data_IF_898144837935
#
_entry.id   IF_898144837935
#
_cell.length_a   1.000
_cell.length_b   1.000
_cell.length_c   1.000
_cell.angle_alpha   90.00
_cell.angle_beta   90.00
_cell.angle_gamma   90.00
#
_symmetry.space_group_name_H-M   'P 1'
#
loop_
_entity.id
_entity.type
_entity.pdbx_description
1 polymer ?
#
# COMPACT_ATOMS: atom_id res chain seq x y z
N UNK A 1 -23.68 16.29 -47.16
CA UNK A 1 -22.40 15.58 -47.20
C UNK A 1 -21.83 15.83 -45.19
N UNK A 2 -22.51 15.01 -44.80
CA UNK A 2 -21.98 14.50 -43.26
C UNK A 2 -20.77 14.11 -43.48
N UNK A 3 -19.84 15.07 -42.99
CA UNK A 3 -18.30 14.59 -43.74
C UNK A 3 -17.59 13.22 -42.36
N UNK A 4 -17.11 12.55 -42.67
CA UNK A 4 -16.76 11.15 -42.13
C UNK A 4 -15.82 11.76 -40.56
N UNK A 5 -15.45 12.79 -40.69
CA UNK A 5 -14.92 13.72 -39.21
C UNK A 5 -15.60 13.49 -38.20
N UNK A 6 -17.29 13.44 -37.90
CA UNK A 6 -17.72 13.19 -36.70
C UNK A 6 -18.50 11.51 -36.20
N UNK A 7 -17.85 10.61 -36.99
CA UNK A 7 -18.19 9.54 -37.03
C UNK A 7 -16.40 9.18 -36.15
N UNK A 8 -15.40 9.45 -36.86
CA UNK A 8 -14.01 9.15 -36.20
C UNK A 8 -14.15 9.89 -34.67
N UNK A 9 -14.49 10.99 -35.03
CA UNK A 9 -14.17 11.83 -33.21
C UNK A 9 -14.93 10.62 -31.96
N UNK A 10 -16.50 10.30 -32.65
CA UNK A 10 -17.55 9.59 -31.97
C UNK A 10 -16.49 7.89 -31.32
N UNK A 11 -15.79 7.42 -32.37
CA UNK A 11 -15.22 6.00 -32.12
C UNK A 11 -14.10 6.49 -31.12
N UNK A 12 -13.73 7.56 -31.36
CA UNK A 12 -12.28 7.73 -30.44
C UNK A 12 -12.66 7.86 -29.14
N UNK A 13 -14.14 8.94 -29.24
CA UNK A 13 -14.04 9.43 -27.61
C UNK A 13 -14.42 8.17 -27.02
N UNK A 14 -15.32 7.12 -27.80
CA UNK A 14 -16.10 5.55 -27.32
C UNK A 14 -14.88 5.11 -26.54
N UNK A 15 -13.67 4.92 -27.65
CA UNK A 15 -12.60 3.72 -26.83
C UNK A 15 -12.19 4.24 -25.60
N UNK A 16 -11.87 5.93 -25.59
CA UNK A 16 -11.36 6.63 -24.37
C UNK A 16 -12.48 6.42 -23.31
N UNK A 17 -13.66 6.34 -23.65
CA UNK A 17 -14.41 6.32 -22.31
C UNK A 17 -14.16 4.82 -21.49
N UNK A 18 -14.39 3.44 -22.77
CA UNK A 18 -13.97 2.17 -22.23
C UNK A 18 -12.61 2.37 -21.70
N UNK A 19 -11.34 2.26 -21.95
CA UNK A 19 -10.10 2.52 -21.48
C UNK A 19 -10.04 2.93 -20.04
N UNK A 20 -10.98 4.37 -19.48
CA UNK A 20 -11.04 4.75 -18.37
C UNK A 20 -11.90 4.37 -17.29
N UNK A 21 -12.66 3.34 -18.31
CA UNK A 21 -13.60 2.68 -16.93
C UNK A 21 -12.80 1.24 -16.62
N UNK A 22 -11.94 1.27 -17.91
CA UNK A 22 -11.31 -0.08 -17.41
C UNK A 22 -10.34 -0.49 -15.95
N UNK A 23 -9.41 1.06 -16.28
CA UNK A 23 -8.20 2.01 -15.66
C UNK A 23 -9.08 1.78 -14.41
N UNK A 24 -10.41 2.54 -13.84
CA UNK A 24 -10.87 2.91 -12.63
C UNK A 24 -10.85 1.58 -11.89
N UNK A 25 -11.70 0.52 -12.57
CA UNK A 25 -12.42 -0.90 -12.21
C UNK A 25 -11.22 -1.35 -11.66
N UNK A 26 -10.21 -1.62 -12.72
CA UNK A 26 -8.77 -2.22 -12.08
C UNK A 26 -8.15 -1.68 -11.28
N UNK A 27 -8.24 -0.73 -10.81
CA UNK A 27 -7.59 0.04 -9.43
C UNK A 27 -8.44 -0.01 -8.06
N UNK A 28 -10.01 0.21 -8.43
CA UNK A 28 -11.00 -0.02 -7.31
C UNK A 28 -10.15 -1.51 -6.33
N UNK A 29 -10.73 -2.74 -7.71
CA UNK A 29 -10.23 -4.54 -7.37
C UNK A 29 -8.84 -4.38 -6.89
N UNK A 30 -7.85 -3.67 -7.01
CA UNK A 30 -6.56 -3.88 -6.62
C UNK A 30 -6.49 -2.98 -4.99
N UNK A 31 -7.50 -2.36 -4.30
CA UNK A 31 -7.86 -1.74 -3.15
C UNK A 31 -8.53 -2.60 -2.45
N UNK A 32 -9.66 -3.38 -2.65
CA UNK A 32 -10.51 -4.91 -2.26
C UNK A 32 -9.57 -5.97 -2.52
N UNK A 33 -8.21 -6.12 -2.57
CA UNK A 33 -7.41 -6.94 -1.93
C UNK A 33 -6.70 -7.20 -1.51
N UNK A 34 -5.77 -8.00 -1.06
CA UNK A 34 -4.48 -8.30 0.05
C UNK A 34 -4.28 -9.85 0.01
N UNK A 35 -2.85 -9.71 0.27
CA UNK A 35 -2.36 -10.86 0.23
C UNK A 35 -1.28 -11.47 1.10
N UNK A 36 -1.32 -12.87 1.59
CA UNK A 36 -0.24 -12.85 2.53
C UNK A 36 0.34 -14.26 2.00
N UNK A 37 1.65 -14.22 2.98
CA UNK A 37 2.27 -15.99 2.84
C UNK A 37 1.60 -17.06 3.75
N UNK A 38 1.29 -17.82 2.82
CA UNK A 38 1.01 -18.92 4.15
C UNK A 38 1.87 -20.16 3.96
N UNK A 39 2.11 -21.09 4.81
CA UNK A 39 3.05 -22.51 4.94
C UNK A 39 1.82 -23.74 4.07
N UNK A 40 1.80 -24.13 2.65
CA UNK A 40 0.80 -25.00 2.50
C UNK A 40 -0.48 -24.35 2.20
N UNK A 41 -1.50 -25.01 1.65
CA UNK A 41 -2.93 -24.95 1.07
C UNK A 41 -4.28 -25.44 2.20
N UNK A 42 -3.59 -26.04 2.85
CA UNK A 42 -4.59 -26.71 3.99
C UNK A 42 -5.23 -26.02 4.72
N UNK A 43 -6.54 -26.30 4.94
CA UNK A 43 -7.84 -25.71 5.53
C UNK A 43 -7.18 -24.87 7.33
N UNK A 44 -6.12 -25.44 7.61
CA UNK A 44 -5.71 -24.26 9.14
C UNK A 44 -4.88 -23.40 8.45
N UNK A 45 -3.82 -23.53 7.42
CA UNK A 45 -3.28 -22.87 7.16
C UNK A 45 -4.06 -21.55 6.22
N UNK A 46 -4.92 -22.22 5.77
CA UNK A 46 -5.85 -21.04 4.86
C UNK A 46 -6.44 -20.00 5.71
N UNK A 47 -7.01 -20.69 6.64
CA UNK A 47 -8.04 -19.80 7.93
C UNK A 47 -6.92 -18.89 8.70
N UNK A 48 -6.29 -19.27 8.75
CA UNK A 48 -4.93 -18.22 9.44
C UNK A 48 -4.73 -17.04 8.19
N UNK A 49 -4.64 -17.79 7.42
CA UNK A 49 -4.30 -17.08 5.62
C UNK A 49 -5.29 -15.45 5.50
N UNK A 50 -6.65 -15.89 5.74
CA UNK A 50 -7.57 -15.22 6.08
C UNK A 50 -7.88 -14.59 6.72
N UNK A 51 -7.64 -14.29 7.84
CA UNK A 51 -7.46 -13.37 8.97
C UNK A 51 -6.61 -12.53 8.81
N UNK A 52 -5.43 -12.98 8.34
CA UNK A 52 -4.39 -11.60 8.03
C UNK A 52 -4.51 -11.08 6.74
N UNK A 53 -5.22 -11.72 6.04
CA UNK A 53 -5.78 -10.98 4.76
C UNK A 53 -7.12 -9.59 5.10
N UNK A 54 -7.95 -10.41 5.81
CA UNK A 54 -8.69 -9.58 6.22
C UNK A 54 -8.05 -7.67 7.00
N UNK A 55 -7.49 -8.57 7.93
CA UNK A 55 -6.79 -7.11 8.24
C UNK A 55 -5.78 -6.16 7.82
N UNK A 56 -4.95 -6.94 6.36
CA UNK A 56 -4.46 -6.20 5.38
C UNK A 56 -5.45 -5.33 4.78
N UNK A 57 -6.63 -5.90 4.42
CA UNK A 57 -7.59 -5.29 3.42
C UNK A 57 -8.37 -4.10 4.37
N UNK A 58 -8.50 -4.69 5.62
CA UNK A 58 -9.00 -3.38 5.77
C UNK A 58 -8.95 -2.21 6.25
N UNK A 59 -7.04 -2.50 6.60
CA UNK A 59 -5.89 -1.67 7.04
C UNK A 59 -6.12 -0.86 5.37
N UNK A 60 -5.70 -0.97 4.32
CA UNK A 60 -5.72 -0.45 2.92
C UNK A 60 -6.41 0.87 2.56
N UNK A 61 -8.14 -0.31 2.89
CA UNK A 61 -9.22 0.49 2.16
C UNK A 61 -9.75 1.88 2.76
N UNK A 62 -9.58 1.75 4.18
CA UNK A 62 -9.92 2.86 5.12
C UNK A 62 -8.24 3.70 5.50
N UNK A 63 -7.45 3.18 5.67
CA UNK A 63 -6.19 4.21 6.39
C UNK A 63 -6.40 3.36 7.92
N UNK A 64 -6.91 3.11 8.36
CA UNK A 64 -7.15 2.78 9.83
C UNK A 64 -6.15 1.83 10.53
N UNK A 65 -5.01 1.94 10.89
CA UNK A 65 -4.03 1.12 11.41
C UNK A 65 -4.76 0.20 12.87
N UNK A 66 -5.54 0.85 13.49
CA UNK A 66 -6.41 0.50 14.98
C UNK A 66 -7.15 -0.52 14.89
N UNK A 67 -7.82 -0.85 13.50
CA UNK A 67 -8.97 -2.05 13.01
C UNK A 67 -8.37 -3.43 13.65
N UNK A 68 -7.83 -3.98 13.20
CA UNK A 68 -6.94 -5.40 13.62
C UNK A 68 -7.10 -5.81 14.87
N UNK A 69 -6.66 -4.23 15.96
CA UNK A 69 -6.63 -4.32 17.36
C UNK A 69 -8.42 -4.63 18.14
N UNK A 70 -9.01 -4.31 17.12
CA UNK A 70 -10.54 -4.22 17.57
C UNK A 70 -11.06 -5.65 17.93
N UNK A 71 -11.24 -5.88 19.36
CA UNK A 71 -11.96 -7.41 19.39
C UNK A 71 -12.81 -8.15 18.65
N UNK A 72 -14.08 -7.04 18.19
CA UNK A 72 -14.75 -7.64 16.86
C UNK A 72 -14.12 -8.28 15.46
N UNK A 73 -13.24 -8.16 15.11
CA UNK A 73 -11.72 -8.70 14.50
C UNK A 73 -11.98 -10.14 14.54
N UNK A 74 -12.24 -10.83 16.04
CA UNK A 74 -11.93 -12.05 15.69
C UNK A 74 -13.34 -13.37 15.69
N UNK A 75 -14.67 -12.29 15.06
CA UNK A 75 -15.03 -12.88 14.63
C UNK A 75 -15.43 -12.94 13.06
N UNK A 76 -14.47 -12.05 12.56
CA UNK A 76 -14.92 -11.91 10.74
C UNK A 76 -13.77 -12.71 9.81
N UNK A 77 -14.61 -13.35 8.90
CA UNK A 77 -14.33 -14.16 7.90
C UNK A 77 -14.76 -14.22 6.54
N UNK A 78 -15.20 -13.13 6.51
CA UNK A 78 -15.66 -12.76 4.96
C UNK A 78 -14.59 -13.11 3.69
N UNK A 79 -14.22 -13.98 2.88
CA UNK A 79 -13.48 -13.47 1.81
C UNK A 79 -14.53 -14.17 0.69
N UNK A 80 -14.49 -13.39 -0.34
CA UNK A 80 -15.46 -13.88 -1.98
C UNK A 80 -14.85 -14.76 -2.57
N UNK A 81 -13.37 -14.75 -3.08
CA UNK A 81 -12.77 -15.43 -3.55
C UNK A 81 -11.57 -15.56 -2.99
N UNK A 82 -10.58 -16.39 -3.35
CA UNK A 82 -8.96 -16.28 -3.26
C UNK A 82 -8.31 -17.80 -4.11
N UNK A 83 -6.65 -17.23 -4.14
CA UNK A 83 -5.88 -17.75 -5.14
C UNK A 83 -4.60 -18.03 -4.31
N UNK A 84 -3.97 -19.28 -4.49
CA UNK A 84 -2.55 -19.29 -4.33
C UNK A 84 -1.79 -19.11 -5.20
N UNK A 85 -0.64 -18.57 -5.38
CA UNK A 85 0.65 -18.71 -6.10
C UNK A 85 1.91 -19.75 -5.33
N UNK A 86 2.57 -20.61 -6.13
CA UNK A 86 3.35 -21.09 -5.07
C UNK A 86 4.53 -20.65 -5.60
N UNK A 87 5.35 -20.16 -4.13
CA UNK A 87 6.47 -19.35 -4.49
C UNK A 87 8.33 -19.71 -5.12
N UNK A 88 7.62 -21.31 -4.79
CA UNK A 88 8.85 -21.88 -5.25
C UNK A 88 8.67 -22.88 -6.43
N UNK A 89 7.67 -22.46 -7.37
CA UNK A 89 7.25 -23.16 -8.63
C UNK A 89 8.59 -22.77 -9.43
N UNK A 90 8.13 -24.12 -10.18
CA UNK A 90 9.97 -24.58 -11.14
C UNK A 90 11.17 -24.41 -10.00
N UNK A 91 11.12 -24.40 -8.81
CA UNK A 91 12.11 -25.22 -7.77
C UNK A 91 11.50 -26.48 -7.42
N UNK A 92 12.79 -27.44 -7.56
CA UNK A 92 12.57 -28.95 -7.20
C UNK A 92 12.46 -28.68 -5.81
N UNK A 93 11.42 -29.57 -5.15
CA UNK A 93 11.32 -29.72 -4.03
C UNK A 93 12.71 -30.69 -3.24
N UNK A 94 13.50 -30.08 -2.95
CA UNK A 94 14.81 -30.99 -2.21
C UNK A 94 14.93 -31.11 -0.66
N UNK A 95 13.54 -31.00 0.39
CA UNK A 95 13.74 -31.77 1.41
C UNK A 95 13.77 -33.06 1.38
N UNK A 96 14.55 -33.78 2.50
CA UNK A 96 15.01 -34.99 2.02
C UNK A 96 13.75 -35.90 2.61
N UNK A 97 12.69 -35.50 3.05
CA UNK A 97 11.57 -36.25 3.06
C UNK A 97 9.75 -36.05 2.59
N UNK A 98 9.91 -34.73 1.61
CA UNK A 98 8.83 -34.22 1.30
C UNK A 98 7.58 -34.21 2.74
N UNK A 99 8.18 -33.55 3.34
CA UNK A 99 7.14 -33.47 4.75
C UNK A 99 7.14 -32.28 4.62
N UNK A 100 7.58 -31.08 4.54
CA UNK A 100 7.20 -29.75 4.75
C UNK A 100 6.24 -28.71 3.53
N UNK A 101 5.92 -28.77 4.10
CA UNK A 101 4.25 -27.39 3.24
C UNK A 101 5.48 -26.54 2.09
N UNK A 102 5.22 -26.13 1.00
CA UNK A 102 6.33 -25.22 0.34
C UNK A 102 5.23 -23.28 0.71
N UNK A 103 5.75 -22.46 0.72
CA UNK A 103 5.34 -21.37 1.05
C UNK A 103 4.60 -20.92 -0.40
N UNK A 104 3.41 -20.47 -0.02
CA UNK A 104 2.23 -19.70 -0.97
C UNK A 104 1.89 -18.46 -0.96
N UNK A 105 1.68 -17.63 -1.86
CA UNK A 105 1.14 -16.22 -1.74
C UNK A 105 -0.16 -16.74 -1.89
N UNK A 106 -1.04 -17.07 -0.46
CA UNK A 106 -2.78 -16.25 -0.40
C UNK A 106 -3.24 -15.02 -1.01
N UNK A 107 -3.89 -14.67 -2.07
CA UNK A 107 -4.41 -13.57 -2.47
C UNK A 107 -5.57 -13.91 -2.62
N UNK A 108 -6.38 -13.06 -1.31
CA UNK A 108 -7.74 -13.09 -1.16
C UNK A 108 -8.44 -11.29 -1.72
N UNK A 109 -9.79 -11.69 -2.11
CA UNK A 109 -10.43 -11.00 -3.04
C UNK A 109 -11.82 -10.71 -2.43
N UNK A 110 -12.18 -9.10 -1.93
CA UNK A 110 -13.06 -9.04 -1.36
C UNK A 110 -14.28 -8.24 -2.19
N UNK A 111 -15.59 -8.40 -1.89
CA UNK A 111 -16.45 -7.32 -2.31
C UNK A 111 -16.77 -6.07 -1.93
N UNK A 112 -16.56 -4.92 -2.44
CA UNK A 112 -16.39 -3.41 -1.57
C UNK A 112 -17.87 -3.31 -1.11
N UNK A 113 -18.90 -4.09 -1.24
CA UNK A 113 -20.05 -3.41 -1.00
C UNK A 113 -19.76 -4.78 0.77
N UNK A 114 -19.14 -5.40 1.27
CA UNK A 114 -19.19 -6.12 2.12
C UNK A 114 -18.22 -5.51 3.07
N UNK A 115 -16.46 -5.35 2.75
CA UNK A 115 -15.76 -4.61 3.21
C UNK A 115 -16.55 -2.89 3.77
N UNK A 116 -16.73 -2.08 2.69
CA UNK A 116 -17.57 -0.81 3.83
C UNK A 116 -18.41 -1.09 4.69
N UNK A 117 -19.51 -2.11 4.28
CA UNK A 117 -20.56 -2.76 5.28
C UNK A 117 -19.49 -2.95 6.81
N UNK A 118 -18.48 -3.64 6.68
CA UNK A 118 -17.58 -4.12 7.88
C UNK A 118 -16.81 -2.86 8.39
N UNK A 119 -16.52 -2.17 7.74
CA UNK A 119 -15.78 -0.87 8.19
C UNK A 119 -16.75 -0.02 8.40
N UNK A 120 -17.74 0.19 8.39
CA UNK A 120 -18.90 1.19 8.94
C UNK A 120 -19.24 0.50 10.14
N UNK A 121 -19.78 -1.15 10.52
CA UNK A 121 -19.76 -1.76 11.86
C UNK A 121 -18.88 -1.55 12.59
N UNK A 122 -17.53 -1.36 11.98
CA UNK A 122 -16.52 -1.29 12.63
C UNK A 122 -15.97 0.26 13.43
N UNK A 123 -16.91 1.57 12.87
CA UNK A 123 -16.72 3.16 13.36
C UNK A 123 -15.58 3.68 12.23
N UNK A 124 -15.43 2.80 11.54
CA UNK A 124 -14.88 3.22 10.23
C UNK A 124 -15.01 3.56 8.77
N UNK A 125 -13.96 4.04 7.56
CA UNK A 125 -14.81 4.61 6.39
C UNK A 125 -13.95 3.88 5.03
N UNK A 126 -14.40 3.49 4.48
CA UNK A 126 -13.36 3.74 3.20
C UNK A 126 -12.47 4.92 2.40
N UNK A 127 -11.58 4.98 2.45
CA UNK A 127 -10.87 5.96 1.64
C UNK A 127 -10.74 5.86 0.21
N UNK A 128 -11.36 5.92 -0.44
CA UNK A 128 -11.86 6.29 -2.13
C UNK A 128 -10.75 7.34 -2.37
N UNK A 129 -10.64 8.22 -1.92
CA UNK A 129 -9.94 9.58 -3.05
C UNK A 129 -8.35 9.20 -3.13
N UNK A 130 -7.99 10.29 -3.35
CA UNK A 130 -6.25 9.97 -3.23
C UNK A 130 -5.64 10.26 -2.14
N UNK A 131 -4.57 8.91 -2.30
CA UNK A 131 -3.79 8.76 -0.57
C UNK A 131 -3.05 10.06 -0.55
N UNK A 132 -2.90 10.92 0.26
CA UNK A 132 -1.50 11.79 0.41
C UNK A 132 -0.14 11.26 0.46
N UNK A 133 0.89 12.00 -0.19
CA UNK A 133 1.88 11.93 -0.07
C UNK A 133 2.57 12.66 1.21
N UNK A 134 3.45 11.91 1.95
CA UNK A 134 3.80 12.53 3.35
C UNK A 134 5.44 12.69 2.97
N UNK A 135 5.86 13.87 3.11
CA UNK A 135 6.93 14.65 3.16
C UNK A 135 7.45 14.09 4.51
N UNK A 136 8.95 13.70 4.76
CA UNK A 136 9.46 13.12 5.85
C UNK A 136 10.62 14.36 5.80
N UNK A 137 10.84 15.07 7.15
CA UNK A 137 11.82 15.92 7.84
C UNK A 137 12.26 15.27 8.78
N UNK A 138 13.81 14.47 8.92
CA UNK A 138 14.22 13.69 10.25
C UNK A 138 15.91 14.19 10.38
N UNK A 139 15.84 14.43 11.15
CA UNK A 139 17.33 13.83 11.95
C UNK A 139 17.71 12.88 12.30
N UNK A 140 18.48 11.54 11.84
CA UNK A 140 18.85 10.68 12.33
C UNK A 140 20.38 10.79 13.47
N UNK A 141 20.47 9.72 13.89
CA UNK A 141 21.04 9.28 14.74
C UNK A 141 21.85 8.21 14.30
N UNK A 142 23.28 7.62 14.25
CA UNK A 142 24.04 6.72 14.23
C UNK A 142 25.14 6.33 14.76
N UNK A 143 25.39 6.15 16.25
CA UNK A 143 26.19 6.55 16.79
C UNK A 143 26.79 7.87 17.30
N UNK A 144 27.88 8.30 16.80
CA UNK A 144 28.18 9.48 17.03
C UNK A 144 28.04 10.60 15.61
N UNK A 145 27.14 9.59 14.91
CA UNK A 145 27.24 10.60 13.48
C UNK A 145 25.27 11.21 13.56
N UNK A 146 25.10 12.57 13.23
CA UNK A 146 24.13 12.94 13.23
C UNK A 146 24.09 13.77 11.92
N UNK A 147 22.92 13.29 11.23
CA UNK A 147 22.63 13.87 9.74
C UNK A 147 20.74 13.88 9.34
N UNK A 148 20.65 14.39 8.37
CA UNK A 148 19.10 14.26 7.70
C UNK A 148 19.34 13.51 6.82
N UNK A 149 18.15 12.80 7.13
CA UNK A 149 17.45 12.03 6.08
C UNK A 149 16.95 12.12 5.09
N UNK A 150 18.01 12.45 4.00
CA UNK A 150 17.16 12.75 2.34
C UNK A 150 17.58 11.92 1.28
N UNK A 151 16.87 12.14 0.39
CA UNK A 151 16.38 10.94 -0.63
C UNK A 151 17.76 9.95 -1.30
N UNK A 152 18.64 11.15 -1.03
CA UNK A 152 19.98 10.40 -1.91
C UNK A 152 21.04 10.57 -1.22
N UNK A 153 20.97 10.33 0.01
CA UNK A 153 21.86 9.74 0.75
C UNK A 153 22.01 8.15 0.91
N UNK A 154 23.16 7.25 0.76
CA UNK A 154 22.89 6.01 0.72
C UNK A 154 23.10 5.86 2.57
N UNK A 155 23.21 6.33 3.24
CA UNK A 155 23.68 5.91 4.94
C UNK A 155 21.77 5.93 5.45
N UNK A 156 21.25 6.37 4.63
CA UNK A 156 19.68 6.21 5.19
C UNK A 156 18.85 5.33 4.60
N UNK A 157 19.32 4.91 3.81
CA UNK A 157 18.55 3.69 2.71
C UNK A 157 17.55 2.70 3.63
N UNK A 158 18.33 2.32 4.55
CA UNK A 158 17.20 1.25 5.57
C UNK A 158 16.17 2.09 6.01
N UNK A 159 16.62 2.90 6.71
CA UNK A 159 15.51 3.90 7.04
C UNK A 159 14.55 4.38 6.11
N UNK A 160 14.86 4.75 5.02
CA UNK A 160 13.61 5.07 4.24
C UNK A 160 13.37 3.57 3.79
N UNK A 161 13.46 2.43 3.51
CA UNK A 161 13.10 1.43 3.44
C UNK A 161 12.01 0.88 4.35
N UNK A 162 12.10 1.43 5.84
CA UNK A 162 11.17 1.15 6.77
C UNK A 162 10.26 1.94 6.83
N UNK A 163 10.39 3.14 6.43
CA UNK A 163 9.22 4.37 6.07
C UNK A 163 8.36 3.86 4.93
N UNK A 164 8.91 3.14 3.47
CA UNK A 164 7.99 2.95 2.47
C UNK A 164 7.52 1.25 2.95
N UNK A 165 8.32 0.64 4.07
CA UNK A 165 7.07 -0.18 4.24
C UNK A 165 6.78 -0.43 5.23
N UNK A 166 6.34 0.92 5.71
CA UNK A 166 5.07 1.30 7.23
C UNK A 166 4.10 1.52 6.16
N UNK A 167 4.06 2.65 5.11
CA UNK A 167 3.57 3.48 4.16
C UNK A 167 2.67 2.26 3.33
N UNK A 168 3.12 1.02 2.90
CA UNK A 168 2.47 0.32 2.07
C UNK A 168 1.12 -0.47 2.62
N UNK A 169 1.03 -0.78 3.28
CA UNK A 169 -0.33 -1.27 3.53
C UNK A 169 -1.35 -0.37 3.80
N UNK A 170 -1.20 0.76 4.06
CA UNK A 170 -1.44 2.00 3.84
C UNK A 170 -2.02 2.39 2.44
N UNK A 171 -1.46 2.10 1.47
CA UNK A 171 -1.42 2.69 0.01
C UNK A 171 -0.76 4.43 0.05
N UNK A 172 -0.23 5.02 1.32
CA UNK A 172 0.42 6.01 1.28
C UNK A 172 1.54 6.30 0.43
N UNK A 173 1.70 7.52 0.05
CA UNK A 173 3.21 7.75 -0.71
C UNK A 173 3.98 8.20 0.53
N UNK A 174 5.44 8.28 0.37
CA UNK A 174 6.39 9.05 1.22
C UNK A 174 7.63 9.65 0.38
N UNK A 175 7.87 11.03 0.77
CA UNK A 175 8.93 11.71 0.03
C UNK A 175 9.89 12.02 0.86
N UNK A 176 11.28 12.45 -0.05
CA UNK A 176 12.42 12.56 1.30
C UNK A 176 12.83 14.06 0.29
N UNK A 177 13.04 14.92 0.86
CA UNK A 177 14.01 16.11 0.44
C UNK A 177 15.26 15.69 -0.02
N UNK A 178 15.33 15.95 -1.04
CA UNK A 178 17.06 15.55 -1.42
C UNK A 178 17.92 16.50 -0.84
N UNK A 179 19.37 16.21 -0.75
CA UNK A 179 20.07 16.50 0.46
C UNK A 179 20.52 18.19 -0.01
N UNK A 180 20.35 18.46 -1.28
CA UNK A 180 20.63 19.73 -1.90
C UNK A 180 19.53 20.59 -1.43
N UNK A 181 18.21 20.57 -1.18
CA UNK A 181 17.13 21.11 -0.60
C UNK A 181 17.48 21.41 0.81
N UNK A 182 18.29 20.44 1.93
CA UNK A 182 17.87 20.86 3.14
C UNK A 182 19.46 20.91 3.33
N UNK A 183 20.44 21.15 2.79
CA UNK A 183 21.35 21.72 3.21
C UNK A 183 21.65 22.59 4.51
N UNK A 184 22.56 22.37 5.48
CA UNK A 184 22.73 23.50 6.74
C UNK A 184 21.34 22.60 7.33
N UNK A 185 20.39 22.40 7.31
CA UNK A 185 19.10 21.67 8.05
C UNK A 185 19.92 20.75 9.12
N UNK A 186 20.11 21.93 10.50
CA UNK A 186 20.68 20.94 11.36
C UNK A 186 19.13 20.44 12.61
N UNK A 187 19.48 19.52 13.61
CA UNK A 187 18.40 19.50 14.26
C UNK A 187 17.87 20.48 14.98
N UNK A 188 18.28 21.58 15.56
CA UNK A 188 18.11 22.83 15.66
C UNK A 188 17.13 23.81 14.55
N UNK A 189 17.80 24.31 13.42
CA UNK A 189 17.07 24.65 12.10
C UNK A 189 16.00 23.73 11.82
N UNK A 190 15.68 22.41 11.89
CA UNK A 190 14.28 21.56 11.68
C UNK A 190 13.35 22.11 12.89
N UNK A 191 13.90 22.56 14.02
CA UNK A 191 12.59 22.60 15.54
C UNK A 191 12.81 23.39 15.49
N UNK A 192 13.23 25.01 14.95
CA UNK A 192 13.08 26.12 14.83
C UNK A 192 12.23 27.04 14.15
N UNK A 193 11.94 25.91 12.48
CA UNK A 193 11.46 26.01 10.87
C UNK A 193 10.18 26.42 11.28
N UNK A 194 9.29 27.26 10.56
CA UNK A 194 8.14 27.27 10.58
C UNK A 194 7.44 26.23 9.47
N UNK A 195 6.10 25.79 9.81
CA UNK A 195 5.71 25.28 9.18
C UNK A 195 5.00 24.93 7.52
N UNK A 196 5.06 26.30 7.62
CA UNK A 196 4.57 26.83 6.07
C UNK A 196 5.98 26.96 4.99
N UNK A 197 7.34 26.88 5.92
CA UNK A 197 8.44 26.91 4.83
C UNK A 197 8.58 24.64 4.94
N UNK A 198 8.22 24.57 5.55
CA UNK A 198 8.42 22.91 5.53
C UNK A 198 7.60 22.28 4.47
N UNK A 199 6.49 23.02 4.67
CA UNK A 199 5.18 22.73 3.88
C UNK A 199 5.33 23.30 2.18
N UNK A 200 6.46 24.03 2.13
CA UNK A 200 6.87 24.54 0.63
C UNK A 200 7.90 23.80 0.11
N UNK A 201 9.06 23.10 1.29
CA UNK A 201 9.99 22.45 0.67
C UNK A 201 9.25 21.04 0.50
N UNK A 202 8.11 20.77 1.39
CA UNK A 202 7.81 19.58 1.03
C UNK A 202 6.80 19.31 -0.31
N UNK A 203 6.27 20.39 -1.09
CA UNK A 203 5.72 20.17 -2.01
C UNK A 203 6.60 20.52 -3.15
N UNK A 204 7.95 21.05 -3.15
CA UNK A 204 9.39 21.06 -3.92
C UNK A 204 9.85 19.81 -3.88
N UNK A 205 9.86 19.05 -2.89
CA UNK A 205 10.41 17.37 -2.92
C UNK A 205 9.20 16.24 -3.72
N UNK A 206 7.85 17.04 -3.64
CA UNK A 206 7.04 16.04 -4.69
C UNK A 206 5.71 15.73 -3.57
N UNK A 207 5.72 16.37 -2.20
CA UNK A 207 4.39 16.05 -1.26
C UNK A 207 3.49 17.18 -1.40
#
# INVERSE_FOLDING_TARGET
MTGPSRLMAATICLIALCLMSGAALAATEALYQSQTIVTGTGEVNRKIGFRDCLDKVLVRVSGDQRLPGKPEMAALRDVESFRYHDRLEGIPVHDEQGTHDRPHDLTCLYKPAVIDKVLAQLGSKPWLGERPTVAVFLMAEQGTRHFALSADDERGEAMRESFINATGPLLMRIAFPPGSMISGMDEKALHTTDMATLDELARKAGA
#
